data_IF_241055037213
#
_entry.id   IF_241055037213
#
_cell.length_a   1.000
_cell.length_b   1.000
_cell.length_c   1.000
_cell.angle_alpha   90.00
_cell.angle_beta   90.00
_cell.angle_gamma   90.00
#
_symmetry.space_group_name_H-M   'P 1'
#
loop_
_entity.id
_entity.type
_entity.pdbx_description
1 polymer ?
#
# COMPACT_ATOMS: atom_id res chain seq x y z
N UNK A 1 -36.03 2.86 -11.84
CA UNK A 1 -34.56 2.13 -11.96
C UNK A 1 -34.13 1.80 -10.58
N UNK A 2 -33.11 2.77 -9.94
CA UNK A 2 -32.66 2.82 -8.74
C UNK A 2 -33.41 2.43 -7.34
N UNK A 3 -34.53 3.07 -7.25
CA UNK A 3 -34.98 2.96 -5.99
C UNK A 3 -36.33 2.13 -6.29
N UNK A 4 -36.69 1.11 -7.32
CA UNK A 4 -37.10 0.29 -7.56
C UNK A 4 -36.41 -0.91 -6.86
N UNK A 5 -35.26 -1.38 -7.51
CA UNK A 5 -34.28 -1.73 -7.12
C UNK A 5 -33.85 -1.91 -5.38
N UNK A 6 -34.19 -0.87 -4.89
CA UNK A 6 -34.21 -0.42 -3.46
C UNK A 6 -35.78 -1.20 -2.72
N UNK A 7 -36.88 -1.24 -3.59
CA UNK A 7 -37.59 -1.85 -2.52
C UNK A 7 -37.84 -3.41 -2.02
N UNK A 8 -36.75 -4.32 -3.05
CA UNK A 8 -36.90 -5.44 -2.81
C UNK A 8 -36.49 -6.03 -1.21
N UNK A 9 -36.75 -7.38 -0.94
CA UNK A 9 -36.51 -7.59 0.52
C UNK A 9 -35.12 -8.08 0.55
N UNK A 10 -34.03 -7.29 0.09
CA UNK A 10 -32.54 -7.58 0.56
C UNK A 10 -31.98 -6.85 1.02
N UNK A 11 -30.79 -7.76 1.58
CA UNK A 11 -29.89 -6.51 2.34
C UNK A 11 -28.91 -5.15 1.91
N UNK A 12 -29.55 -5.81 0.21
CA UNK A 12 -28.27 -4.77 -0.79
C UNK A 12 -28.89 -3.47 -1.16
N UNK A 13 -28.39 -2.50 -1.44
CA UNK A 13 -28.98 -1.15 -1.41
C UNK A 13 -27.77 -0.21 -2.25
N UNK A 14 -28.73 -0.22 -3.44
CA UNK A 14 -28.02 0.52 -4.56
C UNK A 14 -28.27 1.78 -4.87
N UNK A 15 -26.78 2.31 -5.24
CA UNK A 15 -26.85 4.29 -5.25
C UNK A 15 -26.16 4.27 -6.83
N UNK A 16 -26.89 5.73 -7.29
CA UNK A 16 -26.47 6.24 -8.68
C UNK A 16 -26.71 7.42 -8.27
N UNK A 17 -25.09 8.12 -8.53
CA UNK A 17 -24.96 9.76 -8.35
C UNK A 17 -24.54 9.70 -10.11
N UNK A 18 -25.23 10.48 -10.70
CA UNK A 18 -24.84 11.58 -12.00
C UNK A 18 -24.40 12.96 -12.05
N UNK A 19 -23.31 13.49 -12.17
CA UNK A 19 -23.25 15.02 -12.31
C UNK A 19 -22.08 15.35 -13.24
N UNK A 20 -22.88 16.61 -13.82
CA UNK A 20 -21.75 17.14 -14.82
C UNK A 20 -20.84 18.13 -14.37
N UNK A 21 -20.66 18.38 -12.90
CA UNK A 21 -19.34 18.72 -12.03
C UNK A 21 -18.46 18.11 -11.62
N UNK A 22 -18.90 16.73 -11.01
CA UNK A 22 -18.28 16.29 -9.98
C UNK A 22 -18.58 14.92 -10.04
N UNK A 23 -17.60 13.83 -9.88
CA UNK A 23 -17.92 12.30 -9.96
C UNK A 23 -16.90 11.37 -9.11
N UNK A 24 -17.14 10.73 -8.00
CA UNK A 24 -16.05 10.24 -7.12
C UNK A 24 -16.43 8.89 -7.94
N UNK A 25 -15.05 8.20 -8.00
CA UNK A 25 -14.64 7.17 -8.46
C UNK A 25 -13.57 6.43 -7.79
N UNK A 26 -14.03 5.34 -7.04
CA UNK A 26 -12.53 4.44 -6.42
C UNK A 26 -12.29 5.23 -5.32
N UNK A 27 -10.78 6.26 -5.34
CA UNK A 27 -10.03 6.52 -4.68
C UNK A 27 -9.74 7.98 -5.28
N UNK A 28 -10.45 8.50 -6.12
CA UNK A 28 -10.13 9.75 -6.55
C UNK A 28 -12.06 10.28 -6.83
N UNK A 29 -11.48 12.03 -6.73
CA UNK A 29 -13.05 12.79 -6.87
C UNK A 29 -12.43 13.43 -8.24
N UNK A 30 -12.97 13.38 -9.57
CA UNK A 30 -13.33 13.99 -10.59
C UNK A 30 -13.85 15.31 -10.38
N UNK A 31 -13.50 16.54 -11.01
CA UNK A 31 -14.03 17.69 -11.40
C UNK A 31 -14.35 18.50 -12.85
N UNK A 32 -14.97 18.69 -13.12
CA UNK A 32 -14.86 19.78 -14.32
C UNK A 32 -13.87 21.33 -13.68
N UNK A 33 -12.87 21.38 -14.29
CA UNK A 33 -12.33 22.93 -13.92
C UNK A 33 -12.63 23.62 -15.29
N UNK A 34 -12.30 24.73 -15.14
CA UNK A 34 -12.19 25.61 -16.06
C UNK A 34 -11.79 25.51 -17.61
N UNK A 35 -10.59 24.40 -17.71
CA UNK A 35 -10.15 24.48 -19.31
C UNK A 35 -9.31 22.89 -18.66
N UNK A 36 -10.01 21.99 -17.84
CA UNK A 36 -9.53 20.64 -17.82
C UNK A 36 -10.01 19.97 -16.83
N UNK A 37 -9.64 18.64 -16.68
CA UNK A 37 -10.29 17.60 -15.71
C UNK A 37 -9.50 18.05 -14.29
N UNK A 38 -9.61 18.31 -13.37
CA UNK A 38 -9.41 18.43 -12.16
C UNK A 38 -9.74 17.15 -11.12
N UNK A 39 -8.37 16.40 -11.02
CA UNK A 39 -8.93 14.96 -9.75
C UNK A 39 -8.18 15.47 -8.44
N UNK A 40 -8.53 14.74 -7.51
CA UNK A 40 -8.10 14.96 -6.30
C UNK A 40 -8.39 13.86 -4.91
N UNK A 41 -7.80 13.16 -4.60
CA UNK A 41 -8.04 12.01 -3.16
C UNK A 41 -9.32 11.97 -2.65
N UNK A 42 -10.05 10.95 -2.94
CA UNK A 42 -11.21 10.71 -2.38
C UNK A 42 -11.36 9.78 -1.12
N UNK A 43 -11.81 9.94 -0.53
CA UNK A 43 -12.41 9.14 0.76
C UNK A 43 -13.55 9.06 1.20
N UNK A 44 -13.80 7.57 1.24
CA UNK A 44 -15.56 7.98 1.59
C UNK A 44 -15.64 8.04 3.04
N UNK A 45 -17.28 8.50 3.55
CA UNK A 45 -17.47 9.29 4.93
C UNK A 45 -17.45 7.93 5.54
N UNK A 46 -17.62 6.74 5.20
CA UNK A 46 -17.67 5.84 5.91
C UNK A 46 -16.35 4.90 6.54
N UNK A 47 -15.25 5.11 5.36
CA UNK A 47 -13.98 5.25 5.61
C UNK A 47 -13.15 5.34 6.89
N UNK A 48 -12.79 3.94 7.99
CA UNK A 48 -11.78 4.37 8.77
C UNK A 48 -10.20 4.62 8.38
N UNK A 49 -9.53 5.18 9.40
CA UNK A 49 -8.45 5.35 9.21
C UNK A 49 -8.26 3.92 9.70
N UNK A 50 -7.39 2.88 8.24
CA UNK A 50 -6.88 1.93 7.54
C UNK A 50 -5.44 1.51 7.53
N UNK A 51 -4.83 2.86 8.47
CA UNK A 51 -3.11 2.76 8.32
C UNK A 51 -2.92 1.86 9.35
N UNK A 52 -1.59 1.45 8.85
CA UNK A 52 -0.90 0.53 9.65
C UNK A 52 -0.84 0.79 11.42
N UNK A 53 -0.93 0.11 12.34
CA UNK A 53 -0.02 1.36 13.82
C UNK A 53 1.68 1.05 13.78
N UNK A 54 2.02 2.32 13.86
CA UNK A 54 3.27 2.47 14.44
C UNK A 54 3.93 0.75 14.95
N UNK A 55 3.31 0.50 16.28
CA UNK A 55 3.90 -0.54 17.26
C UNK A 55 3.06 -2.24 16.49
N UNK A 56 2.18 -2.43 15.52
CA UNK A 56 1.82 -3.08 15.24
C UNK A 56 2.90 -4.49 14.66
N UNK A 57 2.27 -5.79 14.52
CA UNK A 57 3.15 -7.06 14.69
C UNK A 57 3.50 -6.86 12.85
N UNK A 58 4.14 -5.94 12.02
CA UNK A 58 4.05 -6.15 10.83
C UNK A 58 5.61 -6.09 10.70
N UNK A 59 6.26 -6.44 9.73
CA UNK A 59 7.51 -6.22 9.02
C UNK A 59 7.84 -4.68 9.52
N UNK A 60 9.10 -4.05 9.89
CA UNK A 60 9.14 -3.17 10.06
C UNK A 60 9.71 -2.28 8.89
N UNK A 61 10.34 -2.75 8.20
CA UNK A 61 10.24 -1.72 6.60
C UNK A 61 8.76 -2.34 6.28
N UNK A 62 8.06 -2.57 6.31
CA UNK A 62 6.83 -2.13 5.99
C UNK A 62 5.98 -1.16 6.29
N UNK A 63 6.26 -0.90 7.85
CA UNK A 63 5.76 0.21 8.61
C UNK A 63 6.43 1.23 7.95
N UNK A 64 7.67 1.78 8.27
CA UNK A 64 8.66 2.31 7.54
C UNK A 64 8.29 3.15 6.14
N UNK A 65 8.10 1.79 5.47
CA UNK A 65 7.79 2.59 3.72
C UNK A 65 6.45 2.73 3.53
N UNK A 66 5.43 2.53 4.69
CA UNK A 66 4.38 2.60 4.43
C UNK A 66 3.60 4.41 4.49
N UNK A 67 4.49 5.13 5.10
CA UNK A 67 4.26 6.80 5.25
C UNK A 67 4.58 7.40 3.97
N UNK A 68 5.55 7.05 3.15
CA UNK A 68 6.06 7.11 1.55
C UNK A 68 4.87 6.72 0.75
N UNK A 69 5.13 5.70 0.78
CA UNK A 69 3.63 4.74 -0.40
C UNK A 69 2.64 5.86 -0.50
N UNK A 70 1.94 6.37 1.11
CA UNK A 70 0.64 6.84 1.20
C UNK A 70 1.10 8.42 0.91
N UNK A 71 2.14 9.08 1.05
CA UNK A 71 2.51 10.08 0.26
C UNK A 71 2.44 10.71 -1.22
N UNK A 72 3.57 9.89 -1.54
CA UNK A 72 3.88 9.73 -3.28
C UNK A 72 2.02 9.27 -4.12
N UNK A 73 1.32 8.33 -3.35
CA UNK A 73 -0.28 8.44 -3.65
C UNK A 73 -1.34 9.83 -3.69
N UNK A 74 -0.77 10.40 -2.40
CA UNK A 74 -1.44 11.72 -2.72
C UNK A 74 -1.06 12.57 -3.73
N UNK A 75 0.22 12.97 -3.92
CA UNK A 75 1.00 13.28 -4.80
C UNK A 75 0.62 13.31 -6.53
N UNK A 76 0.96 11.77 -6.29
CA UNK A 76 -0.19 11.32 -7.74
C UNK A 76 -1.61 11.83 -7.77
N UNK A 77 -2.48 11.83 -7.14
CA UNK A 77 -4.18 11.54 -7.17
C UNK A 77 -4.72 13.02 -7.05
N UNK A 78 -3.48 13.81 -6.82
CA UNK A 78 -4.05 15.36 -7.14
C UNK A 78 -3.56 16.18 -8.20
N UNK A 79 -4.36 17.18 -8.94
CA UNK A 79 -3.93 17.67 -10.23
C UNK A 79 -3.97 19.33 -9.37
N UNK A 80 -4.44 19.85 -8.37
CA UNK A 80 -4.35 21.13 -7.64
C UNK A 80 -3.19 21.10 -6.02
N UNK A 81 -2.37 21.70 -6.54
CA UNK A 81 -1.58 21.92 -5.88
C UNK A 81 -2.14 22.55 -4.36
N UNK A 82 -3.04 23.41 -4.24
CA UNK A 82 -3.90 23.79 -2.55
C UNK A 82 -4.38 22.66 -2.07
N UNK A 83 -4.68 21.64 -3.01
CA UNK A 83 -5.91 20.28 -2.46
C UNK A 83 -4.58 19.45 -2.14
N UNK A 84 -3.41 19.33 -2.96
CA UNK A 84 -2.58 18.66 -2.62
C UNK A 84 -2.07 18.42 -1.13
N UNK A 85 -1.36 20.11 -0.94
CA UNK A 85 -1.26 20.23 0.75
C UNK A 85 -1.98 20.16 1.61
N UNK A 86 -3.25 20.16 1.19
CA UNK A 86 -4.40 20.13 2.91
C UNK A 86 -4.59 18.44 2.88
N UNK A 87 -3.97 17.76 1.44
CA UNK A 87 -4.56 15.95 2.03
C UNK A 87 -2.85 15.62 2.20
N UNK A 88 -1.72 16.15 2.03
CA UNK A 88 -0.18 16.07 2.99
C UNK A 88 -0.68 16.27 4.18
N UNK A 89 -1.05 17.34 4.44
CA UNK A 89 -1.64 17.26 6.10
C UNK A 89 -2.19 16.50 6.74
N UNK A 90 -3.74 16.15 6.08
CA UNK A 90 -4.31 15.62 6.48
C UNK A 90 -4.36 13.93 6.72
N UNK A 91 -3.20 13.45 5.83
CA UNK A 91 -2.60 12.03 5.55
C UNK A 91 -1.54 11.79 6.84
N UNK A 92 -1.01 13.21 7.20
CA UNK A 92 0.08 13.31 8.48
C UNK A 92 -0.03 12.87 9.74
N UNK A 93 -1.51 13.85 9.61
CA UNK A 93 -2.36 13.96 11.06
C UNK A 93 -2.91 12.38 11.48
N UNK A 94 -3.00 11.50 9.98
CA UNK A 94 -3.61 10.31 10.34
C UNK A 94 -2.82 9.20 10.28
N UNK A 95 -1.45 9.51 10.38
CA UNK A 95 0.30 8.59 10.92
C UNK A 95 0.44 9.29 12.54
N UNK A 96 0.27 10.21 12.38
CA UNK A 96 0.62 10.76 14.16
C UNK A 96 -0.23 10.10 14.61
N UNK A 97 -1.64 9.98 14.43
CA UNK A 97 -2.69 9.38 15.45
C UNK A 97 -2.23 7.50 15.75
N UNK A 98 -1.57 7.43 14.33
CA UNK A 98 -1.26 5.82 14.47
C UNK A 98 0.69 5.63 15.06
N UNK A 99 0.79 6.37 15.90
CA UNK A 99 1.77 6.44 16.54
C UNK A 99 3.40 6.56 15.97
N UNK A 100 3.17 7.23 14.78
CA UNK A 100 4.65 7.54 13.84
C UNK A 100 5.06 8.70 14.28
N UNK A 101 6.55 8.52 14.36
CA UNK A 101 7.34 9.81 14.49
C UNK A 101 7.47 10.86 13.29
N UNK A 102 6.85 11.92 14.32
CA UNK A 102 7.23 13.19 13.35
C UNK A 102 8.31 13.05 12.53
N UNK A 103 9.69 12.76 12.91
CA UNK A 103 10.84 12.62 12.11
C UNK A 103 10.44 12.02 10.92
N UNK A 104 9.95 10.83 10.65
CA UNK A 104 9.92 9.70 9.54
C UNK A 104 9.25 10.35 8.70
N UNK A 105 7.72 10.85 9.12
CA UNK A 105 6.69 11.57 8.08
C UNK A 105 7.17 12.65 7.81
N UNK A 106 8.26 13.27 7.99
CA UNK A 106 9.07 14.66 7.41
C UNK A 106 9.77 13.92 6.79
N UNK A 107 10.70 13.37 6.50
CA UNK A 107 11.67 12.41 6.06
C UNK A 107 11.16 11.86 5.02
N UNK A 108 10.27 11.28 5.00
CA UNK A 108 9.24 10.80 3.45
C UNK A 108 7.92 11.73 2.80
N UNK A 109 7.49 12.55 3.55
CA UNK A 109 7.26 13.55 2.97
C UNK A 109 7.86 14.22 1.49
N UNK A 110 9.01 14.61 2.37
CA UNK A 110 10.20 15.49 1.70
C UNK A 110 10.86 14.47 0.07
N UNK A 111 11.12 13.12 0.68
CA UNK A 111 11.68 11.97 -0.43
C UNK A 111 10.04 12.29 -1.48
N UNK A 112 8.78 12.18 -0.82
CA UNK A 112 7.98 12.11 -1.95
C UNK A 112 7.67 13.09 -2.35
N UNK A 113 8.26 14.60 -2.04
CA UNK A 113 8.42 15.98 -2.86
C UNK A 113 9.22 16.02 -3.99
N UNK A 114 10.67 15.19 -3.81
CA UNK A 114 11.08 15.13 -4.70
C UNK A 114 11.00 14.52 -6.13
N UNK A 115 11.33 14.70 -7.59
CA UNK A 115 10.71 14.37 -8.86
C UNK A 115 11.42 12.85 -8.51
N UNK A 116 11.00 11.50 -8.72
CA UNK A 116 11.25 10.73 -9.36
C UNK A 116 12.15 10.76 -10.33
N UNK A 117 12.82 9.86 -10.16
CA UNK A 117 14.33 9.27 -11.15
C UNK A 117 13.62 8.97 -12.36
N UNK A 118 14.18 9.06 -13.29
CA UNK A 118 13.50 8.24 -14.95
C UNK A 118 13.44 6.48 -14.80
N UNK A 119 12.59 6.46 -15.43
CA UNK A 119 12.65 4.73 -15.57
C UNK A 119 14.34 3.85 -16.09
N UNK A 120 13.87 4.76 -17.26
CA UNK A 120 15.45 4.35 -17.52
C UNK A 120 16.80 4.28 -16.75
N UNK A 121 16.95 5.06 -15.42
CA UNK A 121 17.68 5.07 -14.39
C UNK A 121 17.47 4.44 -13.37
N UNK A 122 16.44 3.81 -13.41
CA UNK A 122 16.26 2.65 -12.25
C UNK A 122 16.54 1.16 -12.53
N UNK A 123 16.75 0.98 -13.59
CA UNK A 123 16.82 -0.14 -14.56
C UNK A 123 18.45 -0.62 -14.66
N UNK A 124 19.43 0.19 -13.96
CA UNK A 124 20.90 -0.16 -14.25
C UNK A 124 21.81 -1.02 -13.40
N UNK A 125 20.65 -1.81 -12.63
CA UNK A 125 20.82 -2.49 -11.61
C UNK A 125 21.33 -3.83 -12.20
N UNK A 126 21.83 -4.75 -11.92
CA UNK A 126 22.48 -5.73 -12.23
C UNK A 126 22.19 -7.03 -12.08
N UNK A 127 20.93 -7.92 -12.91
CA UNK A 127 20.33 -8.89 -12.72
C UNK A 127 21.17 -10.42 -11.58
N UNK A 128 21.38 -10.13 -10.42
CA UNK A 128 21.74 -11.28 -9.49
C UNK A 128 20.95 -12.38 -9.45
N UNK A 129 21.06 -13.72 -10.37
CA UNK A 129 20.77 -14.66 -9.99
C UNK A 129 20.12 -15.22 -8.18
N UNK A 130 19.75 -14.53 -8.06
CA UNK A 130 19.18 -14.75 -6.37
C UNK A 130 17.83 -15.72 -6.33
N UNK A 131 18.19 -16.99 -5.54
CA UNK A 131 17.21 -17.99 -4.94
C UNK A 131 16.31 -17.30 -3.93
N UNK A 132 15.02 -16.81 -4.31
CA UNK A 132 14.10 -16.40 -3.26
C UNK A 132 13.20 -17.51 -2.54
N UNK A 133 12.91 -17.44 -1.63
CA UNK A 133 12.04 -18.71 -0.81
C UNK A 133 11.23 -17.44 -0.29
N UNK A 134 9.77 -18.12 -0.78
CA UNK A 134 8.76 -17.28 -0.27
C UNK A 134 8.39 -17.53 1.25
N UNK A 135 8.22 -16.79 1.80
CA UNK A 135 7.88 -16.86 3.32
C UNK A 135 6.76 -16.15 4.07
N UNK A 136 6.09 -16.78 5.12
CA UNK A 136 5.64 -15.63 5.59
C UNK A 136 5.60 -15.25 6.74
N UNK A 137 5.98 -13.74 6.90
CA UNK A 137 6.08 -12.62 7.98
C UNK A 137 5.72 -13.35 8.71
N UNK A 138 6.85 -13.93 10.13
CA UNK A 138 6.31 -14.28 11.43
C UNK A 138 7.77 -13.44 11.94
N UNK A 139 7.46 -12.54 13.59
CA UNK A 139 8.14 -12.22 14.34
C UNK A 139 9.41 -12.71 14.49
N UNK A 140 9.44 -14.11 14.89
CA UNK A 140 10.21 -15.26 15.27
C UNK A 140 11.38 -15.17 13.73
N UNK A 141 11.05 -15.01 12.59
CA UNK A 141 11.56 -15.09 11.05
C UNK A 141 12.32 -13.79 10.69
N UNK A 142 12.18 -12.70 11.59
CA UNK A 142 13.06 -11.49 11.22
C UNK A 142 14.19 -11.34 10.67
N UNK A 143 15.18 -12.37 10.81
CA UNK A 143 16.46 -12.47 10.73
C UNK A 143 16.58 -13.12 9.12
N UNK A 144 15.38 -13.98 8.45
CA UNK A 144 14.99 -14.85 7.24
C UNK A 144 15.45 -13.69 5.93
N UNK A 145 14.75 -12.60 6.24
CA UNK A 145 14.62 -11.59 5.26
C UNK A 145 15.83 -10.72 4.81
N UNK A 146 17.08 -11.05 5.43
CA UNK A 146 18.23 -10.34 5.18
C UNK A 146 19.19 -11.36 4.62
N UNK A 147 18.93 -12.56 4.48
CA UNK A 147 19.63 -13.46 3.63
C UNK A 147 20.76 -14.19 4.73
N UNK A 148 20.00 -13.94 6.39
CA UNK A 148 20.74 -14.84 7.18
C UNK A 148 20.17 -15.71 7.97
N UNK A 149 20.15 -16.85 7.18
CA UNK A 149 19.39 -18.08 7.75
C UNK A 149 20.31 -18.61 8.87
N UNK A 150 19.73 -18.37 10.31
CA UNK A 150 19.99 -18.93 11.61
C UNK A 150 19.48 -19.71 11.73
N UNK A 151 20.09 -21.03 13.00
CA UNK A 151 19.52 -21.91 13.08
C UNK A 151 18.22 -21.93 13.73
N UNK A 152 18.36 -20.83 14.81
CA UNK A 152 16.94 -20.55 14.87
C UNK A 152 15.90 -20.60 14.19
N UNK A 153 16.21 -19.76 12.98
CA UNK A 153 15.08 -19.60 11.98
C UNK A 153 14.75 -20.85 11.58
N UNK A 154 15.74 -21.98 10.80
CA UNK A 154 15.59 -23.41 10.36
C UNK A 154 14.75 -24.20 11.31
N UNK A 155 14.73 -24.15 12.45
CA UNK A 155 13.55 -24.59 13.58
C UNK A 155 12.37 -24.34 12.87
N UNK A 156 11.94 -23.06 12.99
CA UNK A 156 10.64 -22.21 12.17
C UNK A 156 9.97 -22.82 11.20
N UNK A 157 10.90 -22.60 9.95
CA UNK A 157 11.09 -22.99 8.85
C UNK A 157 10.68 -24.53 8.67
N UNK A 158 11.76 -25.50 9.55
CA UNK A 158 11.19 -26.95 9.58
C UNK A 158 9.80 -27.49 10.11
N UNK A 159 9.47 -26.31 11.05
CA UNK A 159 7.90 -26.64 12.20
C UNK A 159 6.62 -26.68 10.47
N UNK A 160 7.01 -26.08 9.87
CA UNK A 160 5.60 -24.79 8.79
C UNK A 160 5.22 -26.07 7.53
N UNK A 161 4.04 -26.34 7.96
CA UNK A 161 3.71 -27.40 7.29
C UNK A 161 4.11 -27.25 5.29
N UNK A 162 3.98 -25.88 4.93
CA UNK A 162 4.12 -25.00 3.86
C UNK A 162 5.51 -25.57 3.13
N UNK A 163 6.48 -25.57 4.12
CA UNK A 163 7.87 -25.46 3.69
C UNK A 163 8.32 -26.84 3.28
N UNK A 164 7.69 -27.60 3.78
CA UNK A 164 7.89 -29.43 4.16
C UNK A 164 7.21 -29.63 2.31
N UNK A 165 6.16 -29.47 1.97
CA UNK A 165 5.39 -29.06 0.80
C UNK A 165 6.18 -28.97 -0.65
N UNK A 166 7.26 -28.00 -0.38
CA UNK A 166 7.89 -26.74 -1.01
C UNK A 166 9.02 -27.53 -1.42
N UNK A 167 9.66 -28.14 -0.51
CA UNK A 167 10.84 -29.17 -0.36
C UNK A 167 10.58 -30.61 -1.20
N UNK A 168 9.82 -31.36 -0.71
CA UNK A 168 9.49 -32.18 -1.57
C UNK A 168 9.01 -32.19 -3.14
N UNK A 169 8.67 -30.84 -3.33
CA UNK A 169 8.31 -30.46 -5.16
C UNK A 169 9.71 -29.74 -5.35
N UNK A 170 10.53 -29.65 -5.00
CA UNK A 170 12.50 -29.41 -5.47
C UNK A 170 12.99 -30.71 -5.43
N UNK A 171 12.49 -31.68 -4.91
CA UNK A 171 13.45 -33.10 -5.10
C UNK A 171 12.82 -33.54 -6.29
N UNK A 172 11.20 -33.72 -6.97
CA UNK A 172 10.82 -34.11 -7.63
C UNK A 172 11.19 -33.79 -9.27
N UNK A 173 12.26 -32.59 -9.21
CA UNK A 173 12.35 -32.13 -10.74
C UNK A 173 13.66 -32.66 -10.88
N UNK A 174 14.01 -34.26 -11.18
CA UNK A 174 14.56 -34.90 -12.16
C UNK A 174 13.86 -35.10 -13.29
N UNK A 175 14.51 -34.58 -14.08
CA UNK A 175 14.55 -34.88 -15.70
C UNK A 175 13.44 -35.86 -16.26
N UNK A 176 13.12 -35.83 -17.17
CA UNK A 176 13.16 -36.49 -18.50
C UNK A 176 12.23 -34.78 -19.36
#
# INVERSE_FOLDING_TARGET
MVEELNKLPTPIRFTAQISSVKVQYLHVELSVGVNRLEYSLYTKTTDRNTLLHSLSAHPQTLIESLPKAQYHRVMRNNSNDLIKERQLSEMTEKFLQRGYKRSILDEALNEAREPRVSKEEMFKHEVTQKLVFPTTYHQSTKTISSGRIGESCLRTIRSSRSFLKNLLFASNGTRI
#
